data_IF_363791505371
#
_entry.id   IF_363791505371
#
_cell.length_a   1.000
_cell.length_b   1.000
_cell.length_c   1.000
_cell.angle_alpha   90.00
_cell.angle_beta   90.00
_cell.angle_gamma   90.00
#
_symmetry.space_group_name_H-M   'P 1'
#
loop_
_entity.id
_entity.type
_entity.pdbx_description
1 polymer ?
#
# COMPACT_ATOMS: atom_id res chain seq x y z
N UNK A 1 33.83 -0.32 -4.57
CA UNK A 1 33.02 0.46 -5.30
C UNK A 1 32.62 1.74 -4.18
N UNK A 2 31.70 2.82 -4.84
CA UNK A 2 31.41 3.70 -4.11
C UNK A 2 30.05 3.33 -3.40
N UNK A 3 29.50 3.31 -2.29
CA UNK A 3 28.46 2.73 -1.45
C UNK A 3 27.45 3.79 -2.59
N UNK A 4 26.35 2.92 -3.15
CA UNK A 4 24.77 4.07 -2.99
C UNK A 4 24.28 4.63 -2.25
N UNK A 5 24.03 5.67 -2.03
CA UNK A 5 23.14 6.65 -0.94
C UNK A 5 21.93 6.68 -1.29
N UNK A 6 21.03 5.75 -0.40
CA UNK A 6 19.35 5.21 -0.57
C UNK A 6 18.86 6.55 1.08
N UNK A 7 17.96 7.08 0.39
CA UNK A 7 17.62 7.55 1.68
C UNK A 7 16.19 6.68 1.50
N UNK A 8 16.05 6.46 2.92
CA UNK A 8 14.53 5.50 3.15
C UNK A 8 13.53 6.81 4.03
N UNK A 9 12.83 7.00 3.48
CA UNK A 9 11.17 7.98 3.60
C UNK A 9 10.45 6.94 4.22
N UNK A 10 9.67 7.50 5.63
CA UNK A 10 8.99 6.65 6.05
C UNK A 10 7.84 8.14 7.11
N UNK A 11 6.99 7.28 7.63
CA UNK A 11 6.06 8.28 8.51
C UNK A 11 4.92 8.63 7.52
N UNK A 12 4.99 9.90 7.42
CA UNK A 12 3.36 10.64 6.75
C UNK A 12 2.73 10.81 7.33
N UNK A 13 1.60 11.68 6.64
CA UNK A 13 0.64 12.04 7.06
C UNK A 13 -0.89 11.15 6.96
N UNK A 14 -0.92 10.06 6.54
CA UNK A 14 -1.25 8.76 6.32
C UNK A 14 -2.10 8.42 7.63
N UNK A 15 -2.93 7.79 7.93
CA UNK A 15 -3.68 7.14 8.29
C UNK A 15 -2.62 5.93 8.79
N UNK A 16 -1.43 5.43 8.05
CA UNK A 16 -0.89 4.33 8.01
C UNK A 16 0.78 4.80 8.35
N UNK A 17 0.58 5.97 9.05
CA UNK A 17 1.73 6.62 10.04
C UNK A 17 2.61 5.04 10.27
N UNK A 18 2.01 4.57 11.64
CA UNK A 18 2.58 3.70 12.19
C UNK A 18 2.47 2.36 11.48
N UNK A 19 2.52 1.67 10.16
CA UNK A 19 2.76 0.56 9.49
C UNK A 19 3.89 0.89 8.61
N UNK A 20 3.99 2.60 8.13
CA UNK A 20 5.16 3.18 7.63
C UNK A 20 5.87 2.81 8.39
N UNK A 21 6.29 3.40 9.96
CA UNK A 21 7.64 3.23 11.04
C UNK A 21 7.57 1.63 10.90
N UNK A 22 6.71 0.40 10.87
CA UNK A 22 7.15 -0.71 11.38
C UNK A 22 8.26 -1.31 10.34
N UNK A 23 7.36 -0.80 8.31
CA UNK A 23 8.46 -1.68 7.69
C UNK A 23 9.07 -0.49 7.55
N UNK A 24 9.38 0.51 7.86
CA UNK A 24 10.69 0.87 7.46
C UNK A 24 11.91 0.53 8.56
N UNK A 25 11.76 0.43 9.30
CA UNK A 25 12.27 -0.23 10.95
C UNK A 25 12.70 -1.82 9.87
N UNK A 26 12.04 -2.77 9.53
CA UNK A 26 12.79 -4.05 8.51
C UNK A 26 13.50 -3.53 7.87
N UNK A 27 13.03 -2.81 6.20
CA UNK A 27 13.77 -2.55 5.43
C UNK A 27 15.20 -2.02 5.97
N UNK A 28 15.52 -1.03 7.12
CA UNK A 28 16.81 -0.47 7.63
C UNK A 28 16.99 -1.84 8.08
N UNK A 29 16.72 -2.75 8.45
CA UNK A 29 17.14 -3.77 9.35
C UNK A 29 17.62 -5.03 8.13
N UNK A 30 17.00 -4.93 7.18
CA UNK A 30 17.46 -5.94 5.80
C UNK A 30 18.21 -5.29 5.17
N UNK A 31 18.61 -4.47 4.74
CA UNK A 31 19.06 -3.71 3.33
C UNK A 31 20.57 -4.18 3.74
N UNK A 32 21.39 -4.08 2.53
CA UNK A 32 23.01 -4.73 2.49
C UNK A 32 23.80 -3.47 2.51
N UNK A 33 24.10 -3.35 4.00
CA UNK A 33 25.04 -2.12 4.37
C UNK A 33 26.61 -2.10 3.88
N UNK A 34 26.78 -3.07 2.91
CA UNK A 34 28.28 -3.08 2.22
C UNK A 34 27.91 -2.82 0.76
N UNK A 35 26.54 -2.76 0.29
CA UNK A 35 26.40 -1.95 -0.77
C UNK A 35 25.92 -0.47 -0.91
N UNK A 36 25.18 -0.25 0.35
CA UNK A 36 24.29 0.84 0.59
C UNK A 36 24.82 1.93 1.68
N UNK A 37 24.47 3.02 1.24
CA UNK A 37 24.63 4.20 2.39
C UNK A 37 23.31 4.13 3.27
N UNK A 38 22.62 4.34 4.05
CA UNK A 38 21.69 4.59 4.77
C UNK A 38 21.46 6.02 4.98
N UNK A 39 20.48 6.85 4.65
CA UNK A 39 19.67 7.67 4.71
C UNK A 39 18.44 8.16 5.39
N UNK A 40 18.05 7.86 6.59
CA UNK A 40 16.78 7.91 6.85
C UNK A 40 16.24 9.14 7.11
N UNK A 41 14.71 9.37 6.77
CA UNK A 41 13.84 10.47 6.15
C UNK A 41 12.61 10.23 7.56
N UNK A 42 12.26 11.23 8.34
CA UNK A 42 11.29 10.52 8.72
C UNK A 42 10.47 12.02 8.12
N UNK A 43 8.91 11.68 8.04
CA UNK A 43 7.75 12.46 8.21
C UNK A 43 6.76 12.29 9.06
N UNK A 44 6.75 13.42 10.11
CA UNK A 44 5.67 13.60 11.09
C UNK A 44 4.38 13.42 10.57
N UNK A 45 3.05 13.42 11.53
CA UNK A 45 1.95 13.30 11.59
C UNK A 45 1.20 14.78 10.94
N UNK A 46 2.31 15.54 11.34
CA UNK A 46 1.96 16.82 11.08
C UNK A 46 2.59 17.82 9.52
N UNK A 47 3.27 16.71 9.24
CA UNK A 47 4.13 16.93 7.78
C UNK A 47 5.48 17.52 7.81
N UNK A 48 5.96 17.63 8.89
CA UNK A 48 7.06 17.49 9.08
C UNK A 48 8.19 16.98 8.76
N UNK A 49 9.44 17.03 7.66
CA UNK A 49 10.08 16.11 7.18
C UNK A 49 11.83 16.27 7.94
N UNK A 50 12.29 15.25 8.47
CA UNK A 50 13.29 15.25 9.54
C UNK A 50 14.34 14.22 9.13
N UNK A 51 15.76 14.35 9.47
CA UNK A 51 16.83 13.26 9.17
C UNK A 51 17.48 13.60 10.68
N UNK A 52 18.24 12.74 10.43
CA UNK A 52 19.36 12.41 11.89
C UNK A 52 20.91 12.56 11.48
N UNK A 53 21.09 13.45 11.86
CA UNK A 53 23.30 13.37 11.02
C UNK A 53 23.96 11.88 11.97
N UNK A 54 23.52 11.53 13.03
CA UNK A 54 23.87 10.52 13.00
C UNK A 54 23.19 8.68 12.76
N UNK A 55 22.47 8.87 11.51
CA UNK A 55 21.57 7.44 11.44
C UNK A 55 22.02 6.09 11.66
N UNK A 56 23.41 6.44 11.87
CA UNK A 56 24.36 4.83 11.96
C UNK A 56 24.01 4.60 13.26
N UNK A 57 24.32 5.20 14.42
CA UNK A 57 23.85 5.18 15.37
C UNK A 57 21.93 4.77 16.16
N UNK A 58 21.67 5.68 15.08
CA UNK A 58 20.20 4.53 15.24
C UNK A 58 19.77 3.19 14.94
N UNK A 59 20.75 3.28 13.44
CA UNK A 59 20.48 1.68 12.58
C UNK A 59 21.32 0.72 13.48
N UNK A 60 22.19 0.94 14.39
CA UNK A 60 22.96 -0.22 15.42
C UNK A 60 22.24 -0.13 16.42
N UNK A 61 20.85 0.69 17.02
CA UNK A 61 20.26 0.19 18.13
C UNK A 61 21.15 0.71 19.59
N UNK A 62 21.67 1.97 19.28
CA UNK A 62 22.67 2.39 20.12
C UNK A 62 22.13 4.00 20.66
N UNK A 63 21.27 4.02 20.18
CA UNK A 63 20.14 5.01 20.98
C UNK A 63 18.83 3.96 21.20
N UNK A 64 19.30 3.96 22.47
CA UNK A 64 18.48 2.92 24.06
C UNK A 64 17.73 4.65 24.17
N UNK A 65 16.22 4.77 23.42
CA UNK A 65 15.26 5.89 24.08
C UNK A 65 14.81 4.39 25.80
N UNK A 66 15.04 5.46 26.80
CA UNK A 66 14.94 5.31 28.10
C UNK A 66 13.07 4.02 28.00
N UNK A 67 13.05 3.33 28.57
CA UNK A 67 12.05 2.08 28.19
C UNK A 67 10.69 2.92 29.25
N UNK A 68 9.94 3.96 28.56
CA UNK A 68 9.14 4.10 29.54
C UNK A 68 7.60 2.49 29.05
N UNK A 69 8.05 1.38 29.37
CA UNK A 69 6.72 0.73 29.36
C UNK A 69 6.02 0.48 27.75
N UNK A 70 6.87 0.86 26.88
CA UNK A 70 6.96 -0.08 25.49
C UNK A 70 6.93 -1.48 25.74
N UNK A 71 6.43 -2.14 24.92
CA UNK A 71 6.53 -3.65 24.32
C UNK A 71 7.24 -3.85 23.12
N UNK A 72 8.42 -4.90 22.96
CA UNK A 72 9.05 -5.27 22.22
C UNK A 72 7.93 -5.44 20.49
N UNK A 73 8.24 -4.24 19.67
CA UNK A 73 7.57 -4.66 18.47
C UNK A 73 6.57 -2.79 18.39
N UNK A 74 6.70 -2.26 19.19
CA UNK A 74 5.81 -1.00 19.00
C UNK A 74 6.54 0.23 18.22
N UNK A 75 5.65 0.62 17.89
CA UNK A 75 6.48 1.31 16.39
C UNK A 75 7.01 2.54 17.18
N UNK A 76 6.58 2.77 18.23
CA UNK A 76 7.57 4.14 19.17
C UNK A 76 9.10 3.51 19.74
N UNK A 77 9.42 2.48 19.64
CA UNK A 77 10.61 1.85 19.78
C UNK A 77 11.62 1.65 18.53
N UNK A 78 10.95 1.82 17.47
CA UNK A 78 11.72 1.67 16.43
C UNK A 78 12.84 2.51 16.02
N UNK A 79 13.86 2.12 15.73
CA UNK A 79 15.15 3.22 15.06
C UNK A 79 13.86 4.59 14.08
N UNK A 80 13.20 4.46 13.43
CA UNK A 80 12.20 5.39 12.77
C UNK A 80 11.71 6.08 13.31
N UNK A 81 10.98 5.88 14.82
CA UNK A 81 10.28 6.39 15.17
C UNK A 81 11.46 7.25 16.39
N UNK A 82 12.88 7.27 16.04
CA UNK A 82 14.08 7.75 16.96
C UNK A 82 14.24 8.48 16.12
N UNK A 83 14.13 8.92 14.81
CA UNK A 83 14.53 9.91 13.93
C UNK A 83 13.40 10.94 14.22
N UNK A 84 11.92 10.55 14.19
CA UNK A 84 11.12 11.25 13.98
C UNK A 84 10.88 11.91 15.31
N UNK A 85 11.76 11.62 16.36
CA UNK A 85 11.38 11.93 17.69
C UNK A 85 13.21 13.62 18.23
N UNK A 86 14.00 13.13 17.30
CA UNK A 86 15.39 13.67 17.01
C UNK A 86 15.91 14.38 16.33
N UNK A 87 14.93 13.90 15.01
CA UNK A 87 15.24 14.56 13.73
C UNK A 87 15.70 15.76 13.61
N UNK A 88 16.74 16.43 13.03
CA UNK A 88 16.89 18.07 12.00
C UNK A 88 15.71 17.94 11.06
N UNK A 89 15.25 19.10 10.83
CA UNK A 89 14.50 19.78 9.75
C UNK A 89 14.73 19.69 8.98
N UNK A 90 14.01 19.33 7.55
CA UNK A 90 14.64 18.93 6.51
C UNK A 90 13.50 19.30 5.38
N UNK A 91 14.08 19.96 4.41
CA UNK A 91 13.12 20.14 3.00
C UNK A 91 13.56 19.65 2.20
N UNK A 92 12.88 19.15 1.22
CA UNK A 92 13.28 18.88 -0.75
C UNK A 92 12.67 19.75 -1.04
N UNK A 93 13.66 21.01 -1.88
CA UNK A 93 13.27 22.03 -2.57
C UNK A 93 12.67 21.43 -4.02
N UNK A 94 11.44 21.73 -4.62
CA UNK A 94 10.64 21.90 -5.89
C UNK A 94 11.28 21.75 -7.29
N UNK A 95 12.59 22.53 -6.96
CA UNK A 95 14.11 22.67 -7.98
C UNK A 95 15.04 21.87 -7.79
N UNK A 96 15.49 21.43 -8.81
CA UNK A 96 16.88 20.78 -8.92
C UNK A 96 17.86 21.12 -8.28
N UNK A 97 18.50 20.98 -7.20
CA UNK A 97 19.35 21.38 -6.38
C UNK A 97 20.58 21.01 -7.69
N UNK A 98 21.30 21.89 -7.83
CA UNK A 98 22.96 21.77 -9.26
C UNK A 98 23.14 20.97 -8.68
N UNK A 99 23.10 19.71 -9.61
CA UNK A 99 23.95 18.36 -10.07
C UNK A 99 23.69 16.89 -9.22
N UNK A 100 22.86 17.52 -7.99
CA UNK A 100 22.90 16.42 -6.50
C UNK A 100 21.38 16.47 -6.55
N UNK A 101 20.53 15.30 -6.36
CA UNK A 101 19.55 14.87 -5.68
C UNK A 101 19.77 15.85 -3.68
N UNK A 102 19.16 16.67 -3.74
CA UNK A 102 19.78 17.24 -2.52
C UNK A 102 18.35 17.79 -1.28
N UNK A 103 18.29 17.12 -0.04
CA UNK A 103 17.73 17.28 0.93
C UNK A 103 18.26 18.37 1.87
N UNK A 104 17.60 19.79 2.25
CA UNK A 104 18.59 20.55 2.66
C UNK A 104 17.99 21.07 4.15
N UNK A 105 18.83 21.13 5.11
CA UNK A 105 17.91 21.26 6.29
C UNK A 105 17.53 22.40 6.74
N UNK A 106 16.32 22.39 7.10
CA UNK A 106 15.55 23.65 6.91
C UNK A 106 16.30 24.46 8.80
N UNK A 107 16.67 25.50 8.10
CA UNK A 107 17.11 26.35 9.19
C UNK A 107 15.95 27.97 9.20
N UNK A 108 15.95 28.22 10.18
CA UNK A 108 14.86 29.32 10.48
C UNK A 108 15.98 30.96 10.19
N UNK A 109 17.39 30.58 10.65
CA UNK A 109 17.85 32.03 10.41
C UNK A 109 18.18 32.60 9.41
N UNK A 110 17.71 33.50 8.37
CA UNK A 110 18.52 34.21 7.30
C UNK A 110 19.24 34.23 7.11
N UNK A 111 20.34 34.25 7.88
CA UNK A 111 21.98 34.22 8.32
C UNK A 111 22.69 33.25 8.07
N UNK A 112 22.07 32.05 7.90
CA UNK A 112 22.66 30.74 7.59
C UNK A 112 22.11 30.48 6.27
N UNK A 113 21.42 31.19 5.66
CA UNK A 113 20.72 30.74 4.12
C UNK A 113 21.77 30.25 3.56
N UNK A 114 22.53 31.38 3.40
CA UNK A 114 23.92 31.06 2.45
C UNK A 114 24.81 30.03 2.32
N UNK A 115 24.65 29.26 3.21
CA UNK A 115 25.34 27.69 3.48
C UNK A 115 24.55 27.07 3.70
N UNK A 116 23.56 26.98 3.36
CA UNK A 116 22.45 25.69 3.26
C UNK A 116 22.90 24.89 2.46
N UNK A 117 23.14 25.33 0.97
CA UNK A 117 23.52 24.17 -0.46
C UNK A 117 24.98 23.44 0.04
N UNK A 118 25.54 23.85 1.04
CA UNK A 118 27.28 23.60 1.32
C UNK A 118 26.70 22.14 2.92
N UNK A 119 25.04 22.44 2.72
CA UNK A 119 25.01 20.76 4.21
C UNK A 119 23.86 20.12 3.69
N UNK A 120 23.57 20.14 2.04
CA UNK A 120 22.54 19.12 1.31
C UNK A 120 22.98 17.60 1.62
N UNK A 121 21.86 17.07 2.43
CA UNK A 121 22.29 15.48 2.21
C UNK A 121 21.91 14.95 0.80
N UNK A 122 23.04 14.48 0.49
CA UNK A 122 22.91 14.33 -0.75
C UNK A 122 21.98 12.50 -1.01
N UNK A 123 21.76 12.04 -1.65
CA UNK A 123 21.07 10.99 -2.09
C UNK A 123 20.84 10.52 -3.40
N UNK A 124 21.46 9.20 -3.75
CA UNK A 124 21.06 8.78 -5.24
C UNK A 124 19.74 8.08 -5.56
N UNK A 125 19.30 7.93 -4.52
CA UNK A 125 17.77 7.26 -4.83
C UNK A 125 16.81 7.15 -3.30
N UNK A 126 15.47 7.64 -3.32
CA UNK A 126 15.00 7.41 -2.37
C UNK A 126 14.10 6.56 -2.31
N UNK A 127 13.71 5.24 -1.43
CA UNK A 127 12.61 4.26 -1.22
C UNK A 127 11.74 5.20 -0.52
N UNK A 128 10.27 5.13 -0.93
CA UNK A 128 9.55 6.01 0.11
C UNK A 128 8.78 4.75 0.31
N UNK A 129 9.34 4.04 1.66
CA UNK A 129 8.51 3.19 2.54
C UNK A 129 7.13 3.61 3.17
N UNK A 130 6.07 4.65 2.62
CA UNK A 130 5.08 5.31 2.42
C UNK A 130 3.70 4.68 2.28
N UNK A 131 2.81 4.32 3.12
CA UNK A 131 1.12 3.99 2.63
C UNK A 131 0.61 4.69 3.11
N UNK A 132 -0.22 4.44 2.29
CA UNK A 132 -1.90 5.36 2.03
C UNK A 132 -1.74 6.72 1.39
N UNK A 133 -2.72 7.71 1.78
CA UNK A 133 -2.82 8.91 0.82
C UNK A 133 -1.45 9.90 1.35
N UNK A 134 -0.53 10.61 0.41
CA UNK A 134 0.55 11.02 0.15
C UNK A 134 1.82 10.35 -0.50
N UNK A 135 1.52 9.40 0.24
CA UNK A 135 2.67 8.36 -0.20
C UNK A 135 2.51 7.15 -1.22
N UNK A 136 1.17 6.80 -1.97
CA UNK A 136 0.91 5.81 -2.80
C UNK A 136 -0.18 6.94 -3.99
N UNK A 137 -0.10 7.48 -3.64
CA UNK A 137 -1.46 8.25 -4.51
C UNK A 137 -0.66 9.40 -5.70
N UNK A 138 0.68 9.42 -6.06
CA UNK A 138 1.40 9.85 -6.73
C UNK A 138 1.84 11.48 -6.29
N UNK A 139 1.24 11.74 -5.23
CA UNK A 139 1.75 13.19 -4.34
C UNK A 139 3.08 13.39 -4.39
N UNK A 140 3.42 12.46 -3.36
CA UNK A 140 5.33 12.32 -3.11
C UNK A 140 6.31 11.88 -4.59
N UNK A 141 5.61 11.14 -5.83
CA UNK A 141 6.33 10.86 -6.88
C UNK A 141 6.47 11.96 -7.25
N UNK A 142 5.26 13.10 -7.31
CA UNK A 142 5.57 14.13 -8.10
C UNK A 142 5.95 15.44 -7.58
N UNK A 143 6.50 15.15 -6.61
CA UNK A 143 8.15 15.79 -5.78
C UNK A 143 9.27 15.67 -6.23
N UNK A 144 9.33 14.04 -5.80
CA UNK A 144 10.27 13.98 -6.60
C UNK A 144 10.68 14.36 -8.35
N UNK A 145 9.75 13.83 -9.09
CA UNK A 145 9.60 14.58 -10.14
C UNK A 145 10.20 15.52 -10.44
N UNK A 146 10.06 16.83 -9.61
CA UNK A 146 9.86 18.23 -9.90
C UNK A 146 11.69 18.32 -8.99
N UNK A 147 11.23 17.20 -8.20
CA UNK A 147 12.97 18.04 -7.69
C UNK A 147 14.44 17.29 -8.69
N UNK A 148 14.12 16.43 -9.87
CA UNK A 148 15.01 15.55 -10.09
C UNK A 148 15.38 14.55 -9.38
N UNK A 149 14.76 13.93 -8.46
CA UNK A 149 15.25 12.97 -7.06
C UNK A 149 15.19 11.24 -7.62
N UNK A 150 15.81 10.50 -7.98
CA UNK A 150 15.91 9.03 -8.45
C UNK A 150 14.44 8.50 -7.22
N UNK A 151 13.61 7.47 -7.62
CA UNK A 151 12.94 6.85 -6.00
C UNK A 151 12.40 5.67 -7.19
N UNK A 152 12.47 4.74 -5.82
CA UNK A 152 11.65 3.35 -5.82
C UNK A 152 10.60 3.16 -6.01
N UNK A 153 9.43 2.18 -7.07
CA UNK A 153 8.43 2.03 -6.96
C UNK A 153 7.66 2.58 -8.35
N UNK A 154 6.60 3.21 -8.24
CA UNK A 154 6.06 3.29 -9.44
C UNK A 154 6.23 4.83 -9.38
N UNK A 155 5.87 5.34 -10.84
CA UNK A 155 5.67 6.91 -10.67
C UNK A 155 4.62 7.72 -10.34
N UNK A 156 4.06 8.35 -10.94
CA UNK A 156 3.03 9.71 -10.54
C UNK A 156 1.59 9.16 -11.17
N UNK A 157 1.89 8.37 -13.00
CA UNK A 157 0.82 8.18 -13.08
C UNK A 157 0.17 6.79 -12.48
N UNK A 158 1.35 5.58 -12.08
CA UNK A 158 1.40 4.45 -11.80
C UNK A 158 0.52 4.31 -10.59
N UNK A 159 0.97 5.22 -9.38
CA UNK A 159 0.60 5.89 -7.81
C UNK A 159 -0.40 5.71 -8.23
N UNK A 160 -0.96 7.09 -8.60
CA UNK A 160 -2.55 8.32 -8.56
C UNK A 160 -3.51 7.07 -9.12
N UNK A 161 -3.49 6.25 -10.21
CA UNK A 161 -3.96 5.23 -10.80
C UNK A 161 -4.43 3.77 -9.87
N UNK A 162 -3.29 3.70 -8.91
CA UNK A 162 -3.45 2.18 -8.13
C UNK A 162 -4.20 2.26 -7.15
N UNK A 163 -3.99 3.92 -6.38
CA UNK A 163 -4.80 4.25 -5.44
C UNK A 163 -6.35 4.58 -5.79
N UNK A 164 -6.60 4.96 -6.87
CA UNK A 164 -8.26 5.33 -6.95
C UNK A 164 -8.63 4.10 -7.54
N UNK A 165 -9.68 3.38 -6.52
CA UNK A 165 -10.34 2.10 -7.29
C UNK A 165 -10.94 2.28 -8.29
N UNK A 166 -11.56 3.03 -8.51
CA UNK A 166 -12.18 3.59 -9.79
C UNK A 166 -11.76 3.73 -11.14
N UNK A 167 -10.56 4.44 -10.81
CA UNK A 167 -9.72 4.29 -12.16
C UNK A 167 -9.11 3.21 -12.24
N UNK A 168 -8.04 2.60 -11.36
CA UNK A 168 -7.56 1.11 -11.29
C UNK A 168 -8.51 0.38 -12.00
N UNK A 169 -10.05 0.07 -12.04
CA UNK A 169 -11.13 -0.53 -12.11
C UNK A 169 -11.14 -0.63 -14.15
N UNK A 170 -11.22 0.59 -14.20
CA UNK A 170 -11.70 0.76 -15.58
C UNK A 170 -10.30 0.83 -16.32
N UNK A 171 -9.03 1.07 -16.01
CA UNK A 171 -7.92 0.48 -16.24
C UNK A 171 -7.76 -1.05 -16.43
N UNK A 172 -8.01 -1.42 -15.70
CA UNK A 172 -7.95 -3.36 -15.70
C UNK A 172 -9.28 -3.67 -16.82
N UNK A 173 -10.79 -3.07 -16.71
CA UNK A 173 -11.42 -3.63 -17.47
C UNK A 173 -11.15 -3.00 -19.32
N UNK A 174 -10.57 -1.55 -19.56
CA UNK A 174 -10.31 -1.59 -20.32
C UNK A 174 -8.85 -3.06 -21.00
N UNK A 175 -7.72 -2.96 -20.30
CA UNK A 175 -6.73 -4.16 -20.58
C UNK A 175 -7.38 -5.68 -20.73
N UNK A 176 -8.68 -5.46 -20.56
CA UNK A 176 -9.89 -6.79 -20.64
C UNK A 176 -9.50 -8.09 -18.82
N UNK A 177 -9.11 -7.11 -18.34
CA UNK A 177 -8.58 -8.69 -17.19
C UNK A 177 -10.14 -8.60 -16.20
N UNK A 178 -10.39 -9.70 -15.81
CA UNK A 178 -11.01 -10.34 -14.84
C UNK A 178 -11.48 -9.57 -13.11
N UNK A 179 -12.42 -8.57 -13.58
CA UNK A 179 -12.72 -7.72 -11.93
C UNK A 179 -13.91 -7.89 -11.78
N UNK A 180 -14.48 -7.96 -10.27
CA UNK A 180 -15.81 -7.95 -9.91
C UNK A 180 -16.88 -7.21 -10.38
N UNK A 181 -18.13 -7.22 -10.33
CA UNK A 181 -18.76 -6.36 -10.81
C UNK A 181 -18.72 -5.57 -9.98
N UNK A 182 -18.91 -3.88 -10.51
CA UNK A 182 -18.99 -3.30 -9.38
C UNK A 182 -19.75 -1.85 -10.17
N UNK A 183 -20.03 -0.63 -9.06
CA UNK A 183 -20.55 0.61 -9.91
C UNK A 183 -20.06 1.84 -9.03
N UNK A 184 -20.07 2.52 -9.81
CA UNK A 184 -19.15 4.18 -8.85
C UNK A 184 -20.25 4.95 -8.68
N UNK A 185 -20.57 5.70 -7.32
CA UNK A 185 -21.42 6.68 -7.53
C UNK A 185 -20.63 8.05 -6.68
N UNK A 186 -21.60 9.14 -6.77
CA UNK A 186 -20.97 10.31 -6.51
C UNK A 186 -21.89 10.56 -5.12
N UNK A 187 -20.71 10.85 -3.69
CA UNK A 187 -21.19 11.35 -2.67
C UNK A 187 -22.63 12.73 -2.77
N UNK A 188 -22.11 13.50 -4.01
CA UNK A 188 -23.56 14.33 -4.06
C UNK A 188 -24.62 14.18 -4.28
N UNK A 189 -24.51 13.08 -5.70
CA UNK A 189 -25.63 11.95 -6.24
C UNK A 189 -26.28 11.20 -5.02
N UNK A 190 -25.41 10.88 -4.22
CA UNK A 190 -25.93 10.23 -3.26
C UNK A 190 -27.13 11.11 -2.09
N UNK A 191 -26.21 11.97 -2.06
CA UNK A 191 -26.81 13.18 -0.91
C UNK A 191 -28.28 13.94 -1.77
N UNK A 192 -28.25 13.36 -2.97
CA UNK A 192 -29.69 14.95 -3.40
C UNK A 192 -30.66 13.78 -3.73
N UNK A 193 -30.45 12.54 -4.03
CA UNK A 193 -31.08 11.29 -4.82
C UNK A 193 -31.14 9.51 -4.10
N UNK A 194 -30.92 9.79 -2.81
CA UNK A 194 -30.47 8.40 -2.19
C UNK A 194 -31.36 7.70 -2.48
N UNK A 195 -32.77 7.36 -2.84
CA UNK A 195 -33.75 6.45 -3.14
C UNK A 195 -33.28 5.91 -4.77
N UNK A 196 -32.82 7.02 -5.92
CA UNK A 196 -32.77 6.88 -6.75
C UNK A 196 -31.35 5.99 -7.27
N UNK A 197 -30.54 6.04 -6.13
CA UNK A 197 -28.99 5.84 -6.44
C UNK A 197 -29.38 4.22 -6.15
N UNK A 198 -29.82 4.13 -4.46
CA UNK A 198 -30.25 2.68 -4.43
C UNK A 198 -31.03 1.63 -5.19
N UNK A 199 -31.91 2.29 -5.83
CA UNK A 199 -32.47 1.54 -7.31
C UNK A 199 -31.58 1.36 -8.26
N UNK A 200 -30.30 1.98 -8.50
CA UNK A 200 -29.49 1.89 -9.22
C UNK A 200 -28.62 0.84 -9.04
N UNK A 201 -28.04 0.74 -7.77
CA UNK A 201 -27.01 -0.22 -7.43
C UNK A 201 -27.89 -1.70 -7.52
N UNK A 202 -28.74 -1.50 -6.51
CA UNK A 202 -29.79 -2.93 -6.85
C UNK A 202 -30.04 -3.64 -8.58
N UNK A 203 -29.78 -2.61 -8.85
CA UNK A 203 -30.40 -3.05 -10.65
C UNK A 203 -28.97 -3.69 -11.20
N UNK A 204 -27.81 -3.18 -10.72
CA UNK A 204 -26.98 -3.87 -11.52
C UNK A 204 -25.88 -4.40 -10.79
N UNK A 205 -26.17 -4.84 -9.21
CA UNK A 205 -25.18 -5.55 -8.22
C UNK A 205 -26.02 -6.43 -7.53
N UNK A 206 -25.63 -7.36 -6.94
CA UNK A 206 -25.96 -8.74 -6.38
C UNK A 206 -25.77 -8.62 -4.87
N UNK A 207 -26.18 -8.54 -3.70
CA UNK A 207 -25.78 -8.64 -2.62
C UNK A 207 -25.61 -10.52 -1.94
N UNK A 208 -24.46 -10.28 -0.93
CA UNK A 208 -23.70 -8.61 -0.50
C UNK A 208 -22.68 -8.21 -1.30
N UNK A 209 -22.98 -6.91 -1.12
CA UNK A 209 -21.76 -5.72 -1.52
C UNK A 209 -21.02 -5.44 -0.92
N UNK A 210 -19.72 -4.53 -0.98
CA UNK A 210 -18.83 -3.98 -0.53
C UNK A 210 -18.73 -2.46 -1.07
N UNK A 211 -18.93 -1.85 -0.13
CA UNK A 211 -19.23 -0.27 -0.08
C UNK A 211 -17.71 0.03 0.13
N UNK A 212 -17.03 1.00 -0.56
CA UNK A 212 -15.76 1.27 -0.23
C UNK A 212 -15.26 3.01 -1.26
N UNK A 213 -14.62 3.90 0.17
CA UNK A 213 -14.18 4.81 -0.71
C UNK A 213 -13.11 4.44 -1.73
N UNK A 214 -13.07 5.79 -2.62
CA UNK A 214 -12.07 5.13 -4.47
C UNK A 214 -10.78 5.22 -3.53
N UNK A 215 -10.32 6.28 -2.73
CA UNK A 215 -9.18 7.06 -2.52
C UNK A 215 -8.83 6.70 -1.09
N UNK A 216 -8.66 5.44 -0.95
CA UNK A 216 -8.28 5.18 0.77
C UNK A 216 -7.48 3.33 0.52
N UNK A 217 -6.61 3.22 1.40
CA UNK A 217 -6.00 1.98 1.49
C UNK A 217 -6.60 1.73 3.24
N UNK A 218 -5.71 0.25 3.22
CA UNK A 218 -6.51 -0.44 4.80
C UNK A 218 -7.56 -0.54 5.34
N UNK A 219 -8.53 -0.74 4.51
CA UNK A 219 -9.71 -0.93 4.62
C UNK A 219 -10.50 -0.32 5.44
N UNK A 220 -9.79 1.14 4.96
CA UNK A 220 -10.76 2.20 6.46
C UNK A 220 -11.74 2.56 5.49
N UNK A 221 -13.42 3.09 6.50
CA UNK A 221 -14.27 3.24 5.70
C UNK A 221 -14.94 2.35 4.49
N UNK A 222 -14.77 1.29 4.46
CA UNK A 222 -15.40 -0.22 3.79
C UNK A 222 -16.25 -0.75 4.64
N UNK A 223 -17.17 -0.76 4.19
CA UNK A 223 -18.33 -1.49 5.06
C UNK A 223 -18.99 -2.67 3.59
N UNK A 224 -19.52 -3.98 4.84
CA UNK A 224 -20.20 -4.92 4.05
C UNK A 224 -21.43 -4.73 4.00
N UNK A 225 -22.34 -4.75 3.36
CA UNK A 225 -24.16 -4.44 2.98
C UNK A 225 -24.67 -5.79 2.95
N UNK A 226 -25.30 -6.88 3.43
CA UNK A 226 -26.14 -7.67 2.81
C UNK A 226 -27.63 -7.32 2.34
N UNK A 227 -27.98 -6.54 2.23
CA UNK A 227 -29.04 -6.33 1.61
C UNK A 227 -29.50 -4.67 1.69
N UNK A 228 -30.55 -4.27 1.45
CA UNK A 228 -31.45 -2.86 1.27
C UNK A 228 -31.29 -1.82 1.76
N UNK A 229 -31.08 -2.67 3.44
CA UNK A 229 -31.57 -1.81 4.64
C UNK A 229 -30.34 -1.66 5.14
N UNK A 230 -29.05 -2.28 4.80
CA UNK A 230 -27.58 -2.10 5.38
C UNK A 230 -26.90 -1.20 3.88
N UNK A 231 -27.15 -0.98 2.89
CA UNK A 231 -26.96 -0.42 2.16
C UNK A 231 -26.22 1.04 2.12
N UNK A 232 -27.74 1.84 2.31
CA UNK A 232 -27.80 3.21 2.54
C UNK A 232 -26.63 3.98 3.62
N UNK A 233 -26.54 3.08 5.08
CA UNK A 233 -25.50 3.04 6.13
C UNK A 233 -23.89 3.11 5.61
N UNK A 234 -23.71 1.85 4.92
CA UNK A 234 -22.32 1.89 4.00
C UNK A 234 -22.32 3.10 3.18
N UNK A 235 -22.96 3.17 2.16
CA UNK A 235 -23.19 4.17 1.43
C UNK A 235 -22.20 5.43 2.45
N UNK A 236 -22.99 6.05 3.11
CA UNK A 236 -23.09 7.83 4.07
C UNK A 236 -21.52 7.18 4.97
N UNK A 237 -20.88 5.96 5.34
CA UNK A 237 -19.72 6.02 5.86
C UNK A 237 -18.71 6.04 5.43
N UNK A 238 -18.74 5.18 4.17
CA UNK A 238 -17.99 5.44 2.90
C UNK A 238 -17.71 6.60 2.26
N UNK A 239 -18.84 7.90 2.52
CA UNK A 239 -18.92 9.18 2.15
C UNK A 239 -18.36 10.03 2.77
N UNK A 240 -17.89 9.82 4.25
CA UNK A 240 -17.31 10.39 5.11
C UNK A 240 -15.70 10.86 4.56
N UNK A 241 -15.01 9.98 3.78
CA UNK A 241 -13.21 9.46 3.34
C UNK A 241 -13.51 10.18 2.02
N UNK A 242 -14.52 10.21 0.73
CA UNK A 242 -14.21 10.15 -0.36
C UNK A 242 -15.53 10.96 -1.04
N UNK A 243 -15.53 11.45 -2.04
CA UNK A 243 -16.11 12.01 -2.87
C UNK A 243 -16.72 11.01 -3.81
N UNK A 244 -16.21 10.34 -4.05
CA UNK A 244 -16.20 8.83 -5.40
C UNK A 244 -16.31 7.93 -4.20
N UNK A 245 -17.67 6.66 -4.34
CA UNK A 245 -17.69 5.42 -3.59
C UNK A 245 -18.09 4.43 -4.50
N UNK A 246 -17.23 3.41 -4.12
CA UNK A 246 -17.07 2.05 -5.18
C UNK A 246 -17.77 1.27 -4.58
N UNK A 247 -18.89 0.34 -5.32
CA UNK A 247 -19.88 -0.85 -4.73
C UNK A 247 -19.29 -1.81 -5.48
N UNK A 248 -19.06 -2.88 -4.58
CA UNK A 248 -18.44 -3.77 -5.64
C UNK A 248 -19.22 -5.23 -4.92
N UNK A 249 -19.58 -5.92 -5.82
CA UNK A 249 -20.53 -7.12 -5.80
C UNK A 249 -19.63 -8.29 -4.99
N UNK A 250 -20.01 -9.21 -4.31
CA UNK A 250 -19.03 -9.94 -3.07
C UNK A 250 -19.31 -11.28 -4.04
N UNK A 251 -17.68 -11.70 -3.94
CA UNK A 251 -17.43 -13.33 -4.74
C UNK A 251 -18.29 -14.24 -3.82
N UNK A 252 -18.37 -15.37 -4.10
CA UNK A 252 -18.83 -16.78 -3.23
C UNK A 252 -20.57 -16.31 -2.84
N UNK A 253 -20.78 -15.40 -3.31
CA UNK A 253 -22.04 -14.79 -2.55
C UNK A 253 -22.09 -15.19 -0.82
N UNK A 254 -23.77 -15.63 -0.38
CA UNK A 254 -24.25 -15.63 0.90
C UNK A 254 -23.26 -16.44 1.63
N UNK A 255 -23.18 -17.69 1.43
CA UNK A 255 -22.82 -18.58 1.92
C UNK A 255 -21.70 -18.85 2.09
N UNK A 256 -20.71 -18.65 1.42
CA UNK A 256 -19.49 -18.76 1.50
C UNK A 256 -18.17 -17.83 1.04
N UNK A 257 -17.19 -17.77 2.01
CA UNK A 257 -15.99 -16.36 1.30
C UNK A 257 -15.25 -17.04 0.32
N UNK A 258 -15.25 -15.64 -0.21
CA UNK A 258 -13.91 -15.71 -1.73
C UNK A 258 -12.24 -16.29 -0.65
N UNK A 259 -11.56 -16.92 -1.17
CA UNK A 259 -10.42 -17.46 -0.89
C UNK A 259 -9.72 -15.56 -1.31
N UNK A 260 -8.70 -15.27 -0.65
CA UNK A 260 -8.05 -14.20 -0.62
C UNK A 260 -7.18 -14.82 -1.02
N UNK A 261 -6.33 -14.10 -2.57
CA UNK A 261 -4.92 -14.79 -2.85
C UNK A 261 -3.57 -13.63 -3.17
N UNK A 262 -2.92 -13.40 -3.24
CA UNK A 262 -1.98 -11.93 -2.95
C UNK A 262 -0.80 -12.73 -4.16
N UNK A 263 -0.37 -12.08 -4.53
CA UNK A 263 1.13 -12.00 -6.10
C UNK A 263 1.88 -10.83 -6.06
N UNK A 264 2.47 -11.17 -5.23
CA UNK A 264 3.83 -10.11 -5.58
C UNK A 264 4.85 -9.69 -7.14
N UNK A 265 4.60 -8.21 -7.34
CA UNK A 265 5.56 -8.35 -8.42
C UNK A 265 6.73 -7.40 -8.82
N UNK A 266 7.52 -7.63 -9.30
CA UNK A 266 9.31 -7.18 -9.33
C UNK A 266 9.33 -6.77 -10.53
N UNK A 267 9.83 -5.02 -10.89
CA UNK A 267 10.78 -5.14 -12.46
C UNK A 267 9.93 -3.98 -12.57
N UNK A 268 10.19 -3.20 -14.26
CA UNK A 268 9.86 -2.52 -14.42
C UNK A 268 9.41 -2.85 -15.98
N UNK A 269 10.14 -2.98 -17.07
CA UNK A 269 9.64 -2.99 -18.46
C UNK A 269 9.27 -4.91 -18.49
N UNK A 270 10.02 -5.29 -17.94
CA UNK A 270 9.91 -7.31 -17.97
C UNK A 270 9.26 -7.43 -16.52
N UNK A 271 8.71 -6.92 -15.71
CA UNK A 271 8.12 -7.65 -14.61
C UNK A 271 8.31 -9.14 -14.28
N UNK A 272 8.40 -9.25 -12.96
CA UNK A 272 8.13 -10.66 -13.32
C UNK A 272 7.31 -11.02 -11.53
N UNK A 273 6.58 -12.28 -11.75
CA UNK A 273 5.91 -12.43 -10.14
C UNK A 273 6.29 -14.03 -9.47
N UNK A 274 5.99 -13.42 -8.60
CA UNK A 274 6.32 -14.33 -7.19
C UNK A 274 5.63 -15.57 -6.79
N UNK A 275 6.07 -16.60 -5.98
CA UNK A 275 5.05 -17.43 -5.80
C UNK A 275 3.49 -16.88 -5.25
N UNK A 276 2.22 -17.07 -5.53
CA UNK A 276 1.22 -16.84 -4.66
C UNK A 276 1.18 -17.43 -3.22
N UNK A 277 0.42 -16.24 -2.62
CA UNK A 277 0.04 -16.64 -1.02
C UNK A 277 -1.27 -16.65 -0.93
N UNK A 278 -1.70 -17.07 -0.16
CA UNK A 278 -3.22 -17.09 0.57
C UNK A 278 -3.42 -16.70 1.79
N UNK A 279 -4.09 -15.37 2.05
CA UNK A 279 -4.50 -14.99 3.92
C UNK A 279 -6.17 -15.53 3.91
N UNK A 280 -6.11 -16.32 5.02
CA UNK A 280 -7.60 -16.90 5.82
C UNK A 280 -7.96 -15.94 7.03
N UNK A 281 -8.73 -14.79 6.47
CA UNK A 281 -9.21 -14.09 7.80
C UNK A 281 -9.61 -14.91 8.76
N UNK A 282 -9.30 -14.38 10.66
CA UNK A 282 -10.04 -15.17 11.15
C UNK A 282 -11.55 -14.33 11.32
N UNK A 283 -11.54 -13.00 10.59
CA UNK A 283 -12.91 -12.71 11.39
C UNK A 283 -13.69 -12.57 9.53
N UNK A 284 -15.28 -12.65 9.52
CA UNK A 284 -15.80 -12.61 8.94
C UNK A 284 -14.98 -11.02 7.34
N UNK A 285 -14.53 -10.60 8.24
CA UNK A 285 -14.20 -8.87 7.19
C UNK A 285 -12.87 -8.82 8.07
N UNK A 286 -11.78 -8.34 6.85
CA UNK A 286 -10.76 -8.41 7.36
C UNK A 286 -10.33 -6.78 7.05
N UNK A 287 -10.44 -6.39 8.14
CA UNK A 287 -10.14 -4.73 8.44
C UNK A 287 -8.49 -4.20 9.25
N UNK A 288 -8.59 -3.19 9.14
CA UNK A 288 -7.22 -2.75 9.56
C UNK A 288 -6.69 -3.22 10.67
N UNK A 289 -7.49 -3.45 12.02
CA UNK A 289 -6.70 -4.35 13.21
C UNK A 289 -6.24 -5.74 12.85
N UNK A 290 -7.41 -6.37 11.97
CA UNK A 290 -7.13 -7.84 11.81
C UNK A 290 -5.43 -7.63 10.56
N UNK A 291 -5.08 -6.69 9.85
CA UNK A 291 -4.03 -6.57 8.84
C UNK A 291 -2.85 -6.30 9.98
N UNK A 292 -2.91 -5.70 10.66
CA UNK A 292 -1.38 -4.83 10.94
C UNK A 292 -1.71 -5.46 12.72
N UNK A 293 -2.65 -5.63 13.83
CA UNK A 293 -2.58 -6.10 15.03
C UNK A 293 -2.99 -7.43 15.22
N UNK A 294 -3.76 -7.94 14.45
CA UNK A 294 -4.44 -9.47 15.29
C UNK A 294 -3.55 -10.62 14.57
N UNK A 295 -2.40 -11.10 15.79
CA UNK A 295 -1.90 -12.01 15.19
C UNK A 295 -2.99 -13.58 14.78
N UNK A 296 -3.97 -13.47 14.19
CA UNK A 296 -4.95 -14.40 14.20
C UNK A 296 -5.40 -14.94 12.62
N UNK A 297 -4.68 -14.06 11.36
CA UNK A 297 -4.77 -14.20 10.32
C UNK A 297 -3.87 -15.70 9.94
N UNK A 298 -3.94 -16.75 9.45
CA UNK A 298 -3.34 -17.75 8.85
C UNK A 298 -2.66 -17.32 6.70
N UNK A 299 -1.12 -17.25 7.33
CA UNK A 299 -0.66 -17.44 5.69
C UNK A 299 -0.04 -18.56 5.32
N UNK A 300 -0.29 -18.56 4.42
CA UNK A 300 -0.01 -20.02 3.35
C UNK A 300 0.67 -19.58 2.24
N UNK A 301 1.80 -20.39 2.17
CA UNK A 301 2.76 -19.50 1.52
C UNK A 301 3.43 -20.64 1.12
N UNK A 302 3.78 -21.38 -0.03
CA UNK A 302 2.83 -21.36 -1.63
C UNK A 302 1.49 -21.61 -1.31
N UNK A 303 0.25 -20.39 -2.11
CA UNK A 303 -0.92 -20.68 -1.37
C UNK A 303 -1.01 -22.37 -2.36
N UNK A 304 -2.41 -22.98 -1.43
CA UNK A 304 -3.04 -24.33 -2.17
C UNK A 304 -3.90 -24.42 -3.50
N UNK A 305 -2.86 -24.06 -4.36
CA UNK A 305 -3.40 -23.56 -6.05
C UNK A 305 -2.98 -24.45 -7.14
N UNK A 306 -3.54 -24.97 -8.10
CA UNK A 306 -3.21 -25.81 -8.93
C UNK A 306 -2.04 -25.15 -9.83
N UNK A 307 -1.37 -26.09 -10.30
CA UNK A 307 -0.28 -25.44 -11.62
C UNK A 307 -1.20 -24.36 -12.78
N UNK A 308 -2.48 -24.51 -12.99
CA UNK A 308 -2.80 -23.84 -14.20
C UNK A 308 -2.97 -22.50 -13.10
N UNK A 309 -3.87 -22.64 -12.10
CA UNK A 309 -4.09 -21.49 -11.21
C UNK A 309 -2.83 -20.26 -10.90
N UNK A 310 -1.80 -21.41 -10.54
CA UNK A 310 -0.83 -20.42 -9.77
C UNK A 310 -0.12 -19.54 -11.24
N UNK A 311 0.06 -20.30 -12.34
CA UNK A 311 -0.14 -19.65 -13.55
C UNK A 311 -0.66 -18.73 -14.17
N UNK A 312 -1.90 -18.64 -14.27
CA UNK A 312 -2.97 -17.46 -14.24
C UNK A 312 -3.00 -16.34 -13.50
N UNK A 313 -2.68 -16.81 -11.70
CA UNK A 313 -2.03 -15.22 -11.10
C UNK A 313 -1.81 -14.70 -11.13
N UNK A 314 -0.25 -15.18 -11.16
CA UNK A 314 0.83 -14.99 -12.07
C UNK A 314 0.89 -13.97 -13.55
N UNK A 315 -0.08 -14.71 -14.31
CA UNK A 315 0.33 -13.56 -15.35
C UNK A 315 -0.90 -12.38 -15.23
N UNK A 316 -2.09 -12.92 -14.69
CA UNK A 316 -3.10 -11.68 -14.32
C UNK A 316 -2.27 -10.46 -13.30
N UNK A 317 -0.96 -10.70 -12.43
CA UNK A 317 -0.83 -9.67 -11.34
C UNK A 317 0.49 -9.48 -12.52
N UNK A 318 0.90 -9.81 -13.48
CA UNK A 318 1.98 -9.37 -14.16
C UNK A 318 1.04 -8.62 -15.17
N UNK A 319 -0.19 -8.79 -15.95
CA UNK A 319 -0.73 -7.66 -16.89
C UNK A 319 -1.30 -6.55 -15.81
N UNK A 320 -2.05 -6.86 -14.51
CA UNK A 320 -2.55 -5.60 -13.85
C UNK A 320 -1.45 -4.99 -13.62
N UNK A 321 -0.24 -4.98 -13.31
CA UNK A 321 1.20 -4.30 -12.99
C UNK A 321 1.30 -3.54 -13.95
N UNK A 322 1.38 -3.99 -15.36
CA UNK A 322 1.60 -3.32 -16.52
C UNK A 322 0.08 -2.10 -17.28
N UNK A 323 -0.99 -2.52 -16.46
CA UNK A 323 -2.36 -2.10 -16.84
C UNK A 323 -2.59 -0.08 -16.27
N UNK A 324 -1.53 -0.78 -14.70
CA UNK A 324 -1.71 1.09 -14.30
C UNK A 324 -0.13 1.57 -14.34
N UNK A 325 0.73 1.00 -15.56
CA UNK A 325 1.50 1.74 -15.92
C UNK A 325 2.56 1.89 -14.25
N UNK A 326 2.40 0.46 -13.40
CA UNK A 326 3.16 0.50 -12.28
C UNK A 326 4.84 -0.19 -13.04
N UNK A 327 5.48 0.50 -11.84
CA UNK A 327 7.24 0.47 -12.48
C UNK A 327 7.95 -0.11 -10.85
N UNK A 328 9.03 -0.23 -10.38
CA UNK A 328 9.43 -0.89 -9.47
C UNK A 328 9.23 -2.22 -8.67
N UNK A 329 7.88 -2.24 -7.85
CA UNK A 329 7.25 -2.88 -7.09
C UNK A 329 5.59 -2.94 -7.02
N UNK A 330 4.87 -4.21 -6.81
CA UNK A 330 3.55 -4.11 -6.36
C UNK A 330 3.32 -5.22 -5.89
N UNK A 331 2.43 -5.51 -4.97
CA UNK A 331 1.17 -6.74 -4.41
C UNK A 331 0.22 -5.92 -4.80
N UNK A 332 -0.77 -7.60 -5.77
CA UNK A 332 -2.02 -7.36 -7.00
C UNK A 332 -2.59 -8.85 -5.90
N UNK A 333 -3.62 -8.41 -5.49
CA UNK A 333 -4.53 -8.81 -4.10
C UNK A 333 -5.91 -9.17 -5.59
N UNK A 334 -6.26 -10.82 -5.13
CA UNK A 334 -6.94 -11.83 -5.84
C UNK A 334 -8.44 -11.85 -5.13
N UNK A 335 -9.31 -11.79 -5.74
CA UNK A 335 -10.72 -12.62 -4.89
C UNK A 335 -10.98 -14.20 -6.03
N UNK A 336 -10.63 -15.12 -5.53
CA UNK A 336 -10.79 -16.46 -6.37
C UNK A 336 -12.20 -16.93 -5.46
N UNK A 337 -12.89 -17.93 -6.18
CA UNK A 337 -14.51 -18.51 -5.97
C UNK A 337 -13.91 -19.57 -5.36
N UNK A 338 -14.68 -19.67 -3.84
CA UNK A 338 -14.50 -20.58 -3.03
C UNK A 338 -14.56 -22.27 -4.05
N UNK A 339 -13.54 -22.87 -4.00
CA UNK A 339 -13.96 -24.79 -4.16
C UNK A 339 -14.99 -25.43 -3.48
N UNK A 340 -15.76 -26.48 -4.19
CA UNK A 340 -16.21 -27.14 -2.85
C UNK A 340 -16.27 -27.96 -1.98
N UNK A 341 -14.68 -27.80 -2.05
CA UNK A 341 -14.04 -27.88 -0.43
C UNK A 341 -13.86 -27.26 0.77
N UNK A 342 -13.50 -27.81 1.53
CA UNK A 342 -13.10 -26.61 3.04
C UNK A 342 -11.61 -25.68 2.44
N UNK A 343 -11.89 -24.70 3.28
CA UNK A 343 -10.78 -23.56 2.81
C UNK A 343 -9.34 -24.29 2.95
N UNK A 344 -8.67 -24.04 2.25
CA UNK A 344 -7.18 -24.73 2.30
C UNK A 344 -6.99 -25.92 1.55
N UNK A 345 -8.33 -26.46 1.05
CA UNK A 345 -7.88 -28.49 0.48
C UNK A 345 -7.88 -28.84 -0.57
N UNK A 346 -7.51 -27.06 -1.33
CA UNK A 346 -6.85 -27.60 -2.83
C UNK A 346 -7.96 -28.44 -3.65
N UNK A 347 -8.33 -28.79 -3.12
CA UNK A 347 -9.57 -29.76 -4.47
C UNK A 347 -10.17 -28.88 -5.13
N UNK A 348 -10.17 -28.70 -6.32
CA UNK A 348 -10.94 -28.59 -7.25
C UNK A 348 -12.11 -29.37 -7.49
N UNK A 349 -13.89 -29.19 -6.97
CA UNK A 349 -14.42 -30.02 -6.99
C UNK A 349 -14.76 -29.27 -8.61
N UNK A 350 -15.44 -31.25 -9.25
CA UNK A 350 -15.70 -30.82 -10.61
C UNK A 350 -15.04 -30.36 -11.91
N UNK A 351 -13.07 -30.16 -11.99
CA UNK A 351 -13.06 -30.16 -13.11
C UNK A 351 -12.79 -29.13 -13.69
N UNK A 352 -13.92 -28.21 -13.49
CA UNK A 352 -14.03 -26.62 -13.36
C UNK A 352 -12.72 -25.94 -13.00
N UNK A 353 -12.00 -25.03 -13.79
CA UNK A 353 -11.81 -23.80 -13.27
C UNK A 353 -12.18 -22.92 -12.32
N UNK A 354 -11.23 -22.68 -10.92
CA UNK A 354 -12.28 -21.20 -9.94
C UNK A 354 -12.03 -20.20 -11.26
N UNK A 355 -13.08 -19.23 -10.92
CA UNK A 355 -13.23 -17.46 -11.41
C UNK A 355 -11.80 -17.35 -9.99
N UNK A 356 -11.07 -16.04 -10.92
CA UNK A 356 -10.11 -15.48 -10.09
C UNK A 356 -10.74 -13.99 -10.60
N UNK A 357 -10.61 -13.26 -9.69
CA UNK A 357 -10.90 -11.55 -10.02
C UNK A 357 -10.36 -10.82 -9.05
N UNK A 358 -9.67 -10.10 -9.84
CA UNK A 358 -8.54 -9.36 -9.62
C UNK A 358 -9.18 -8.18 -8.85
N UNK A 359 -9.05 -7.75 -7.64
CA UNK A 359 -9.41 -6.80 -6.48
C UNK A 359 -8.60 -5.35 -7.13
N UNK A 360 -7.46 -5.64 -6.05
CA UNK A 360 -6.57 -4.49 -5.93
C UNK A 360 -5.47 -4.65 -6.35
N UNK A 361 -4.71 -3.42 -6.53
CA UNK A 361 -2.93 -3.32 -6.81
C UNK A 361 -2.51 -1.98 -5.43
N UNK A 362 -1.53 -2.91 -4.88
CA UNK A 362 -0.99 -2.39 -4.07
C UNK A 362 0.58 -1.50 -4.31
N UNK A 363 0.56 -0.74 -4.73
CA UNK A 363 2.69 0.12 -5.59
C UNK A 363 3.60 0.38 -4.59
N UNK A 364 2.90 0.77 -3.08
CA UNK A 364 4.03 0.34 -2.11
C UNK A 364 3.29 -0.74 -1.37
N UNK A 365 3.40 -1.41 -1.40
CA UNK A 365 3.23 -3.17 -0.42
C UNK A 365 3.71 -2.51 1.26
N UNK A 366 3.33 -3.17 2.23
CA UNK A 366 3.58 -3.68 3.31
C UNK A 366 4.87 -3.82 3.37
N UNK A 367 6.11 -3.59 4.46
CA UNK A 367 7.53 -4.51 4.71
C UNK A 367 7.70 -4.91 6.08
N UNK A 368 6.02 -5.12 6.93
CA UNK A 368 6.18 -5.40 8.29
C UNK A 368 6.44 -6.96 8.36
N UNK A 369 6.77 -7.48 9.40
CA UNK A 369 6.81 -8.85 10.15
C UNK A 369 6.06 -9.94 9.40
N UNK A 370 4.76 -8.90 9.96
CA UNK A 370 3.95 -10.15 8.67
C UNK A 370 3.14 -9.80 7.49
N UNK A 371 3.66 -9.06 6.44
CA UNK A 371 3.78 -8.06 5.39
C UNK A 371 3.61 -9.39 3.96
N UNK A 372 2.65 -9.81 3.53
CA UNK A 372 2.82 -10.59 2.22
C UNK A 372 3.88 -10.20 1.05
N UNK A 373 4.38 -9.27 1.02
CA UNK A 373 5.18 -9.05 -0.10
C UNK A 373 6.60 -9.24 0.31
N UNK A 374 7.32 -9.21 0.85
CA UNK A 374 8.68 -9.68 1.05
C UNK A 374 8.60 -11.55 1.07
N UNK A 375 7.80 -11.32 1.46
CA UNK A 375 7.67 -13.49 2.31
C UNK A 375 7.25 -14.25 0.73
N UNK A 376 7.02 -13.33 0.20
CA UNK A 376 6.38 -14.29 -1.40
C UNK A 376 7.59 -14.64 -1.98
N UNK A 377 8.79 -13.80 -1.86
CA UNK A 377 10.05 -13.36 -2.12
C UNK A 377 10.79 -14.78 -1.99
N UNK A 378 10.67 -15.05 -0.71
CA UNK A 378 11.61 -15.72 0.32
C UNK A 378 11.68 -17.27 -0.29
#
# INVERSE_FOLDING_TARGET
>A
MKKLRVGILFGGRSGEHEVSLLSAASVLKAIDKDKYEVVPIGITKDGRWLTAEHAENLLQGKLVLEPRHLRAGDPETTPAAAVLARGESVVVPPEPVHRQSGIIPFQTDAALTRRASDRAINVDVIFPVLHGTFGEDGTIQGLFELADIAYVGAGVLGSAAGMDKDIMKSLFTAAGLPIVKHVTILRSAWENEPKKIQKFVESKLKYPVFVKPANLGSSVGISKAHDGKELGPAIEEAARFDRKIVIEQGVGGKKNKAREIECSVLGNDEPVASVPGEIVPVKEFYDYNAKYLDEGSELIIPAKLSKAETKKVQELAVQSFKAVDCSGLARVDFLMEPGSGKPGSGKSGSGKSRKIYLNEINTMPGFTAISMYPKLWA
#
